data_IF_400889429679
#
_entry.id   IF_400889429679
#
_cell.length_a   1.000
_cell.length_b   1.000
_cell.length_c   1.000
_cell.angle_alpha   90.00
_cell.angle_beta   90.00
_cell.angle_gamma   90.00
#
_symmetry.space_group_name_H-M   'P 1'
#
loop_
_entity.id
_entity.type
_entity.pdbx_description
1 polymer ?
#
# COMPACT_ATOMS: atom_id res chain seq x y z
N UNK A 1 -15.91 21.33 6.48
CA UNK A 1 -14.89 21.48 8.09
C UNK A 1 -13.43 20.19 7.69
N UNK A 2 -11.88 21.40 8.17
CA UNK A 2 -11.21 20.38 7.73
C UNK A 2 -10.90 19.00 8.86
N UNK A 3 -11.13 17.99 7.96
CA UNK A 3 -10.98 16.79 9.14
C UNK A 3 -9.13 16.89 9.77
N UNK A 4 -9.28 16.73 11.00
CA UNK A 4 -8.02 16.43 11.25
C UNK A 4 -7.79 15.27 12.36
N UNK A 5 -6.62 14.73 12.85
CA UNK A 5 -6.28 13.47 13.25
C UNK A 5 -5.63 13.65 14.30
N UNK A 6 -5.89 12.87 15.40
CA UNK A 6 -4.88 12.87 16.60
C UNK A 6 -4.53 11.84 16.74
N UNK A 7 -3.30 11.14 17.57
CA UNK A 7 -2.79 10.14 17.68
C UNK A 7 -1.87 9.81 18.97
N UNK A 8 -1.86 8.75 18.93
CA UNK A 8 -1.80 8.15 20.71
C UNK A 8 -0.81 6.80 20.15
N UNK A 9 0.78 7.31 20.94
CA UNK A 9 1.54 6.22 20.94
C UNK A 9 1.81 5.58 22.54
N UNK A 10 1.81 4.14 22.59
CA UNK A 10 1.48 3.81 23.98
C UNK A 10 2.63 2.67 24.08
N UNK A 11 3.32 3.02 24.83
CA UNK A 11 5.11 1.92 25.23
C UNK A 11 4.66 2.19 26.81
N UNK A 12 4.00 1.32 27.81
CA UNK A 12 3.97 1.50 28.80
C UNK A 12 5.95 1.39 29.70
N UNK A 13 5.99 2.14 30.09
CA UNK A 13 5.32 3.36 31.02
C UNK A 13 4.65 4.58 30.29
N UNK A 14 5.53 4.66 28.90
CA UNK A 14 4.56 6.31 28.05
C UNK A 14 4.33 6.37 26.94
N UNK A 15 3.90 7.68 26.90
CA UNK A 15 2.47 7.66 26.22
C UNK A 15 2.93 8.83 25.21
N UNK A 16 3.14 9.58 24.03
CA UNK A 16 3.14 10.04 23.11
C UNK A 16 1.85 10.47 22.50
N UNK A 17 1.49 11.84 22.50
CA UNK A 17 0.10 12.60 22.17
C UNK A 17 0.33 13.26 21.00
N UNK A 18 -0.18 13.60 19.76
CA UNK A 18 0.04 14.37 18.79
C UNK A 18 -1.14 14.88 18.42
N UNK A 19 -1.61 16.25 18.08
CA UNK A 19 -3.08 16.78 17.95
C UNK A 19 -3.05 17.95 16.93
N UNK A 20 -3.97 17.61 16.29
CA UNK A 20 -4.41 18.50 14.89
C UNK A 20 -3.59 18.27 13.45
N UNK A 21 -2.93 16.86 13.64
CA UNK A 21 -2.69 16.27 12.27
C UNK A 21 -3.40 16.36 10.96
N UNK A 22 -2.66 16.56 9.81
CA UNK A 22 -3.46 16.41 8.60
C UNK A 22 -3.10 15.35 8.02
N UNK A 23 -3.68 14.71 7.24
CA UNK A 23 -3.35 13.32 6.57
C UNK A 23 -2.10 13.50 5.97
N UNK A 24 -1.28 14.12 5.32
CA UNK A 24 -0.61 13.85 5.06
C UNK A 24 0.83 14.17 5.81
N UNK A 25 1.00 14.83 6.87
CA UNK A 25 1.48 14.88 8.44
C UNK A 25 1.42 13.21 8.89
N UNK A 26 0.26 12.93 9.26
CA UNK A 26 -0.31 11.38 9.81
C UNK A 26 0.45 10.41 8.81
N UNK A 27 0.49 10.33 7.71
CA UNK A 27 0.81 9.25 6.49
C UNK A 27 2.05 9.53 6.55
N UNK A 28 3.04 10.70 6.51
CA UNK A 28 4.96 10.67 6.50
C UNK A 28 5.48 10.29 7.82
N UNK A 29 4.80 10.91 8.71
CA UNK A 29 5.45 10.97 10.06
C UNK A 29 5.22 9.65 10.65
N UNK A 30 4.32 9.00 10.63
CA UNK A 30 3.87 8.11 11.61
C UNK A 30 3.07 6.39 11.26
N UNK A 31 1.83 6.62 9.69
CA UNK A 31 1.70 5.34 9.25
C UNK A 31 2.33 5.14 8.23
N UNK A 32 3.36 5.47 7.83
CA UNK A 32 4.29 4.53 6.95
C UNK A 32 5.46 3.81 7.33
N UNK A 33 6.21 4.82 8.03
CA UNK A 33 6.89 4.04 9.37
C UNK A 33 6.27 3.00 9.92
N UNK A 34 5.17 3.06 10.46
CA UNK A 34 4.07 2.19 11.06
C UNK A 34 4.28 0.87 10.10
N UNK A 35 3.76 0.95 9.05
CA UNK A 35 3.36 -0.21 8.04
C UNK A 35 4.63 -0.55 7.98
N UNK A 36 5.66 -0.41 7.65
CA UNK A 36 6.88 -0.71 7.24
C UNK A 36 7.63 -1.01 8.34
N UNK A 37 7.24 -1.13 9.75
CA UNK A 37 7.70 -1.66 10.59
C UNK A 37 8.81 -1.08 11.35
N UNK A 38 8.92 0.39 10.84
CA UNK A 38 10.43 0.97 11.06
C UNK A 38 10.03 1.96 12.16
N UNK A 39 11.13 2.34 12.99
CA UNK A 39 11.48 3.10 13.97
C UNK A 39 10.68 4.59 13.84
N UNK A 40 9.90 4.85 14.75
CA UNK A 40 8.86 6.13 14.27
C UNK A 40 9.89 7.23 15.43
N UNK A 41 10.32 8.11 15.05
CA UNK A 41 10.83 9.09 16.41
C UNK A 41 9.94 10.46 16.53
N UNK A 42 9.26 10.54 17.87
CA UNK A 42 8.52 11.15 18.32
C UNK A 42 9.21 11.73 19.34
N UNK A 43 9.22 13.13 19.42
CA UNK A 43 9.69 14.13 20.79
C UNK A 43 11.06 13.47 21.20
N UNK A 44 11.48 13.37 21.91
CA UNK A 44 12.89 12.74 22.68
C UNK A 44 13.08 11.18 23.02
N UNK A 45 11.91 10.12 21.82
CA UNK A 45 11.71 8.84 22.31
C UNK A 45 11.79 8.34 21.02
N UNK A 46 12.10 7.04 21.10
CA UNK A 46 11.44 6.23 19.47
C UNK A 46 10.71 5.04 20.09
N UNK A 47 10.30 5.10 19.41
CA UNK A 47 8.58 3.81 19.06
C UNK A 47 8.74 2.86 18.04
N UNK A 48 9.54 1.83 18.37
CA UNK A 48 9.41 0.47 18.00
C UNK A 48 8.15 -0.17 17.65
N UNK A 49 7.44 -0.15 16.27
CA UNK A 49 6.02 -0.34 15.95
C UNK A 49 5.62 -1.82 16.85
N UNK A 50 6.45 -2.47 16.67
CA UNK A 50 6.17 -4.37 17.34
C UNK A 50 6.14 -4.37 18.63
N UNK A 51 6.76 -3.14 19.73
CA UNK A 51 6.37 -2.94 21.41
C UNK A 51 5.36 -1.81 21.33
N UNK A 52 4.72 -1.16 20.65
CA UNK A 52 3.75 0.18 20.47
C UNK A 52 2.46 -0.44 20.23
N UNK A 53 2.05 0.56 20.97
CA UNK A 53 0.54 0.28 19.97
C UNK A 53 0.00 2.28 19.76
N UNK A 54 -0.80 1.87 19.21
CA UNK A 54 -0.38 3.08 17.77
C UNK A 54 -2.31 3.53 17.71
N UNK A 55 -2.60 4.05 18.23
CA UNK A 55 -4.50 4.65 17.90
C UNK A 55 -4.47 6.25 17.03
N UNK A 56 -5.40 6.22 16.31
CA UNK A 56 -5.52 7.59 15.39
C UNK A 56 -7.31 7.58 15.32
N UNK A 57 -7.54 8.91 15.89
CA UNK A 57 -8.72 9.66 16.26
C UNK A 57 -8.81 10.63 14.68
N UNK A 58 -10.27 10.66 14.19
CA UNK A 58 -10.54 11.99 13.34
C UNK A 58 -11.47 12.46 14.12
N UNK A 59 -11.47 13.87 13.85
CA UNK A 59 -12.77 14.55 14.43
C UNK A 59 -12.37 16.31 14.34
N UNK A 60 -12.48 17.06 15.05
CA UNK A 60 -12.58 18.61 15.34
C UNK A 60 -11.13 18.83 15.50
N UNK A 61 -10.50 19.66 15.55
CA UNK A 61 -9.20 20.60 15.73
C UNK A 61 -9.27 20.42 17.79
N UNK A 62 -8.85 20.29 18.11
CA UNK A 62 -8.34 20.60 19.24
C UNK A 62 -7.83 22.17 19.85
N UNK A 63 -8.14 22.73 20.54
CA UNK A 63 -7.91 24.08 20.71
C UNK A 63 -6.70 24.17 21.46
N UNK A 64 -5.71 25.14 21.34
CA UNK A 64 -4.22 25.38 22.02
C UNK A 64 -4.75 25.33 23.61
N UNK A 65 -5.82 26.11 24.12
CA UNK A 65 -6.31 26.31 25.56
C UNK A 65 -6.73 24.55 25.99
N UNK A 66 -7.30 24.05 25.03
CA UNK A 66 -7.61 22.75 25.58
C UNK A 66 -6.05 22.00 25.86
N UNK A 67 -5.18 21.86 24.66
CA UNK A 67 -3.98 21.44 24.80
C UNK A 67 -3.15 21.35 26.25
N UNK A 68 -3.62 22.39 27.01
CA UNK A 68 -3.00 22.42 28.18
C UNK A 68 -3.25 21.45 29.68
N UNK A 69 -2.69 21.27 30.41
CA UNK A 69 -2.61 20.31 31.63
C UNK A 69 -3.29 18.75 31.06
N UNK A 70 -3.44 18.28 29.70
CA UNK A 70 -3.16 16.87 29.77
C UNK A 70 -4.44 16.77 29.37
N UNK A 71 -5.32 17.37 28.95
CA UNK A 71 -6.97 17.32 28.71
C UNK A 71 -7.31 17.45 26.99
N UNK A 72 -6.09 17.52 26.48
CA UNK A 72 -6.17 17.47 25.06
C UNK A 72 -6.60 16.10 24.81
N UNK A 73 -6.60 15.22 24.99
CA UNK A 73 -6.64 13.53 25.24
C UNK A 73 -8.03 13.36 25.13
N UNK A 74 -9.32 13.57 25.94
CA UNK A 74 -9.77 13.52 26.62
C UNK A 74 -11.14 14.36 25.43
N UNK A 75 -10.48 16.11 25.39
CA UNK A 75 -11.48 17.09 24.31
C UNK A 75 -11.37 15.95 23.06
N UNK A 76 -10.33 15.60 22.30
CA UNK A 76 -10.48 14.73 20.91
C UNK A 76 -10.87 13.58 21.19
N UNK A 77 -11.17 12.62 22.16
CA UNK A 77 -11.52 11.25 22.58
C UNK A 77 -13.41 11.82 22.13
N UNK A 78 -13.98 13.08 22.73
CA UNK A 78 -15.18 12.99 22.83
C UNK A 78 -15.95 13.44 21.72
N UNK A 79 -15.54 13.71 20.20
CA UNK A 79 -15.54 14.74 18.84
C UNK A 79 -14.90 14.15 17.91
N UNK A 80 -14.46 12.80 18.19
CA UNK A 80 -13.98 12.03 17.21
C UNK A 80 -14.23 10.48 17.41
N UNK A 81 -14.26 10.12 15.91
CA UNK A 81 -14.23 8.53 15.47
C UNK A 81 -13.28 7.72 15.77
N UNK A 82 -12.69 6.62 15.99
CA UNK A 82 -11.37 6.06 15.99
C UNK A 82 -11.11 5.34 14.72
N UNK A 83 -10.77 5.76 13.38
CA UNK A 83 -10.52 5.49 12.40
C UNK A 83 -8.91 4.27 12.17
N UNK A 84 -8.28 4.41 13.39
CA UNK A 84 -6.88 3.42 13.37
C UNK A 84 -6.91 2.33 12.10
N UNK A 85 -7.80 1.76 12.58
CA UNK A 85 -8.23 0.30 11.38
C UNK A 85 -8.06 0.78 9.60
N UNK A 86 -8.66 2.01 9.61
CA UNK A 86 -9.12 2.39 8.64
C UNK A 86 -8.03 3.09 7.49
N UNK A 87 -7.00 3.74 8.75
CA UNK A 87 -6.08 4.46 8.02
C UNK A 87 -4.96 3.55 8.22
N UNK A 88 -4.93 2.58 9.11
CA UNK A 88 -3.67 1.39 8.90
C UNK A 88 -4.33 0.98 7.22
N UNK A 89 -4.90 0.56 7.37
CA UNK A 89 -5.74 -0.03 6.13
C UNK A 89 -5.34 0.48 4.44
N UNK A 90 -5.62 1.76 4.91
CA UNK A 90 -5.40 2.64 3.33
C UNK A 90 -4.40 3.40 3.13
N UNK A 91 -3.14 3.28 4.65
CA UNK A 91 -2.00 3.57 4.22
C UNK A 91 -0.76 2.32 3.56
N UNK A 92 -1.25 0.62 4.19
CA UNK A 92 -1.59 -0.55 3.75
C UNK A 92 -1.24 0.00 1.70
N UNK A 93 -2.40 0.15 1.57
CA UNK A 93 -2.93 0.20 0.18
C UNK A 93 -2.35 1.12 -0.68
N UNK A 94 -1.86 1.76 0.29
CA UNK A 94 -1.19 3.28 -0.63
C UNK A 94 0.33 3.34 -0.36
N UNK A 95 0.95 2.74 0.69
CA UNK A 95 2.27 2.52 0.52
C UNK A 95 2.52 1.15 -0.02
N UNK A 96 1.92 0.19 -0.80
CA UNK A 96 1.80 -0.55 -1.82
C UNK A 96 2.02 -0.23 -2.65
N UNK A 97 1.56 1.40 -3.43
CA UNK A 97 2.66 2.37 -4.38
C UNK A 97 3.80 2.43 -3.53
N UNK A 98 4.72 1.79 -3.82
CA UNK A 98 6.44 2.16 -3.41
C UNK A 98 7.01 2.98 -4.56
N UNK A 99 7.64 4.02 -4.68
CA UNK A 99 8.23 4.67 -6.09
C UNK A 99 8.87 3.04 -6.87
N UNK A 100 9.75 2.27 -5.91
CA UNK A 100 9.91 1.25 -6.55
C UNK A 100 8.86 0.27 -7.76
N UNK A 101 7.75 -0.47 -6.92
CA UNK A 101 6.13 -0.78 -7.39
C UNK A 101 6.14 -0.06 -8.85
N UNK A 102 5.73 1.55 -8.47
CA UNK A 102 5.64 2.06 -9.47
C UNK A 102 5.87 2.04 -10.80
N UNK A 103 7.83 2.40 -10.63
CA UNK A 103 8.58 2.17 -11.77
C UNK A 103 8.62 0.89 -12.40
N UNK A 104 8.75 -0.22 -11.47
CA UNK A 104 8.72 -1.54 -12.13
C UNK A 104 7.16 -1.73 -13.12
N UNK A 105 5.64 -1.47 -12.61
CA UNK A 105 4.55 -1.49 -13.27
C UNK A 105 4.25 -0.42 -14.56
N UNK A 106 5.44 0.37 -14.45
CA UNK A 106 5.42 0.92 -16.13
C UNK A 106 6.49 0.17 -16.93
N UNK A 107 7.11 -0.23 -16.46
CA UNK A 107 8.44 -1.20 -17.23
C UNK A 107 7.39 -2.33 -17.43
N UNK A 108 6.97 -3.04 -16.73
CA UNK A 108 6.27 -4.21 -16.81
C UNK A 108 4.52 -3.63 -18.02
N UNK A 109 4.01 -2.93 -17.91
CA UNK A 109 3.39 -2.72 -18.82
C UNK A 109 3.95 -2.39 -19.95
N UNK A 110 4.25 -1.68 -20.24
CA UNK A 110 5.44 -1.18 -21.41
C UNK A 110 5.91 -2.59 -22.37
N UNK A 111 6.47 -3.55 -21.52
CA UNK A 111 7.21 -4.71 -22.16
C UNK A 111 5.83 -5.76 -22.28
N UNK A 112 4.28 -5.42 -21.72
CA UNK A 112 3.74 -6.42 -21.73
C UNK A 112 2.84 -6.19 -23.39
N UNK A 113 3.47 -5.46 -24.14
CA UNK A 113 2.96 -5.12 -25.30
C UNK A 113 3.39 -6.24 -26.36
N UNK A 114 4.43 -7.25 -25.58
CA UNK A 114 4.64 -8.05 -26.57
C UNK A 114 4.47 -9.84 -25.38
N UNK A 115 4.00 -10.45 -25.10
CA UNK A 115 3.49 -11.35 -24.04
C UNK A 115 5.14 -11.71 -23.06
N UNK A 116 5.10 -11.22 -21.80
CA UNK A 116 5.95 -11.25 -20.90
C UNK A 116 5.60 -11.88 -19.82
N UNK A 117 7.01 -13.11 -19.29
CA UNK A 117 7.08 -14.08 -18.75
C UNK A 117 6.92 -13.56 -17.09
N UNK A 118 6.54 -14.06 -15.81
CA UNK A 118 6.82 -13.47 -14.95
C UNK A 118 8.62 -13.80 -14.45
N UNK A 119 9.24 -14.34 -15.28
CA UNK A 119 10.79 -14.15 -14.80
C UNK A 119 11.34 -13.17 -15.43
N UNK A 120 10.99 -12.44 -16.33
CA UNK A 120 11.43 -11.48 -16.68
C UNK A 120 11.17 -10.22 -16.03
N UNK A 121 9.98 -10.36 -15.83
CA UNK A 121 9.36 -9.24 -14.53
C UNK A 121 10.24 -9.63 -13.15
N UNK A 122 10.57 -10.36 -12.85
CA UNK A 122 11.28 -10.41 -11.69
C UNK A 122 12.75 -9.78 -12.18
N UNK A 123 13.48 -10.21 -13.26
CA UNK A 123 14.99 -9.66 -13.61
C UNK A 123 14.64 -8.17 -13.88
N UNK A 124 13.51 -7.79 -14.45
CA UNK A 124 13.17 -6.17 -14.29
C UNK A 124 13.34 -5.69 -12.87
N UNK A 125 12.34 -5.92 -11.85
CA UNK A 125 12.80 -5.76 -10.64
C UNK A 125 14.56 -5.61 -10.15
N UNK A 126 15.12 -6.81 -10.07
CA UNK A 126 16.61 -7.40 -9.42
C UNK A 126 17.43 -6.13 -10.70
N UNK A 127 17.30 -5.92 -12.05
CA UNK A 127 17.94 -5.24 -12.85
C UNK A 127 17.74 -3.92 -12.18
N UNK A 128 16.75 -3.19 -11.86
CA UNK A 128 16.26 -1.86 -11.06
C UNK A 128 17.29 -1.60 -9.95
N UNK A 129 17.20 -2.84 -8.84
CA UNK A 129 17.66 -2.41 -7.45
C UNK A 129 18.95 -3.85 -7.64
N UNK A 130 19.81 -4.35 -7.54
CA UNK A 130 21.04 -5.02 -7.70
C UNK A 130 21.17 -4.95 -6.55
N UNK A 131 21.03 -4.16 -5.41
CA UNK A 131 21.75 -4.05 -4.39
C UNK A 131 20.56 -4.75 -3.06
N UNK A 132 19.72 -4.92 -3.23
CA UNK A 132 18.37 -5.29 -2.80
C UNK A 132 18.36 -7.44 -2.45
N UNK A 133 17.70 -7.89 -1.62
CA UNK A 133 17.56 -9.51 -1.47
C UNK A 133 16.62 -9.69 -2.32
N UNK A 134 17.38 -10.88 -3.09
CA UNK A 134 16.15 -11.37 -3.67
C UNK A 134 14.64 -11.56 -3.23
N UNK A 135 14.14 -11.28 -2.23
CA UNK A 135 12.65 -12.01 -1.58
C UNK A 135 12.37 -10.20 -1.88
N UNK A 136 13.33 -9.42 -1.59
CA UNK A 136 12.73 -8.00 -1.39
C UNK A 136 12.63 -7.45 -2.90
N UNK A 137 13.62 -8.11 -4.23
CA UNK A 137 12.85 -7.57 -5.86
C UNK A 137 12.05 -8.63 -5.52
N UNK A 138 11.83 -9.89 -6.13
CA UNK A 138 10.43 -10.70 -5.95
C UNK A 138 9.11 -9.87 -5.49
N UNK A 139 9.18 -9.67 -4.28
CA UNK A 139 8.01 -8.88 -3.67
C UNK A 139 7.75 -7.82 -3.90
N UNK A 140 8.14 -6.84 -4.51
CA UNK A 140 8.26 -5.41 -5.53
C UNK A 140 7.54 -6.42 -6.90
N UNK A 141 8.23 -7.32 -7.62
CA UNK A 141 7.84 -8.01 -8.43
C UNK A 141 6.10 -8.37 -8.60
N UNK A 142 5.90 -9.17 -7.65
CA UNK A 142 4.64 -9.73 -6.92
C UNK A 142 3.70 -8.24 -7.28
N UNK A 143 3.90 -7.71 -6.49
CA UNK A 143 3.53 -6.36 -5.65
C UNK A 143 2.79 -6.00 -7.39
N UNK A 144 3.66 -5.92 -7.94
CA UNK A 144 3.92 -4.64 -9.51
C UNK A 144 2.03 -5.63 -10.23
N UNK A 145 2.74 -6.67 -10.74
CA UNK A 145 1.63 -7.51 -11.25
C UNK A 145 0.43 -7.54 -10.44
N UNK A 146 -0.06 -7.68 -9.21
CA UNK A 146 -0.98 -7.82 -8.77
C UNK A 146 -1.72 -6.68 -8.69
N UNK A 147 -1.27 -5.67 -9.02
CA UNK A 147 -1.47 -4.16 -8.75
C UNK A 147 -2.09 -3.66 -10.59
N UNK A 148 -1.38 -3.97 -11.69
CA UNK A 148 -1.57 -4.08 -12.70
C UNK A 148 -2.82 -4.93 -13.33
N UNK A 149 -3.07 -6.49 -12.73
CA UNK A 149 -4.14 -7.14 -13.14
C UNK A 149 -5.41 -6.30 -12.37
N UNK A 150 -5.14 -5.81 -11.35
CA UNK A 150 -6.44 -5.25 -11.01
C UNK A 150 -6.83 -4.16 -11.20
N UNK A 151 -6.07 -3.57 -11.93
CA UNK A 151 -6.27 -2.22 -12.83
C UNK A 151 -6.62 -2.25 -14.26
N UNK A 152 -6.72 -3.85 -14.38
CA UNK A 152 -7.09 -4.19 -16.07
C UNK A 152 -5.89 -3.46 -16.70
N UNK A 153 -4.53 -3.11 -16.76
CA UNK A 153 -3.64 -2.99 -17.60
C UNK A 153 -3.03 -4.04 -18.40
N UNK A 154 -3.02 -4.84 -17.74
CA UNK A 154 -2.21 -6.71 -17.92
C UNK A 154 -3.30 -7.61 -17.82
N UNK A 155 -3.42 -8.41 -18.61
CA UNK A 155 -4.01 -9.91 -18.81
C UNK A 155 -3.19 -10.90 -18.35
N UNK A 156 -3.45 -12.17 -17.25
CA UNK A 156 -2.59 -13.05 -16.87
C UNK A 156 -3.26 -14.11 -18.27
N UNK A 157 -2.11 -14.95 -18.80
CA UNK A 157 -2.77 -16.22 -19.89
C UNK A 157 -1.60 -16.96 -19.33
N UNK A 158 -2.57 -18.31 -19.23
CA UNK A 158 -1.76 -19.71 -18.76
C UNK A 158 -2.25 -20.68 -20.00
N UNK A 159 -0.85 -21.50 -21.06
CA UNK A 159 -1.31 -21.69 -21.87
C UNK A 159 -2.04 -20.82 -23.05
N UNK A 160 -1.85 -20.10 -23.39
CA UNK A 160 -2.72 -19.09 -23.87
C UNK A 160 -3.86 -18.97 -23.75
N UNK A 161 -4.53 -19.18 -22.71
CA UNK A 161 -5.87 -19.06 -22.04
C UNK A 161 -6.04 -18.01 -21.05
N UNK A 162 -7.30 -16.95 -20.76
CA UNK A 162 -7.00 -16.24 -19.53
C UNK A 162 -7.41 -16.43 -18.53
N UNK A 163 -6.84 -16.54 -17.82
CA UNK A 163 -7.03 -16.20 -15.73
C UNK A 163 -7.92 -15.88 -15.73
N UNK A 164 -9.24 -16.71 -15.11
CA UNK A 164 -9.87 -15.62 -14.54
C UNK A 164 -9.44 -15.13 -12.85
N UNK A 165 -10.44 -14.18 -12.30
CA UNK A 165 -9.52 -13.59 -11.29
C UNK A 165 -9.65 -13.76 -10.38
N UNK A 166 -10.39 -15.14 -9.74
CA UNK A 166 -10.48 -15.99 -8.61
C UNK A 166 -9.23 -16.78 -8.60
N UNK A 167 -8.47 -17.10 -9.92
CA UNK A 167 -7.40 -17.95 -9.97
C UNK A 167 -6.33 -17.20 -9.54
N UNK A 168 -6.39 -15.82 -10.09
CA UNK A 168 -5.04 -15.04 -9.98
C UNK A 168 -4.26 -15.08 -8.54
N UNK A 169 -4.96 -15.50 -7.41
CA UNK A 169 -3.68 -15.25 -6.47
C UNK A 169 -3.13 -16.74 -6.31
N UNK A 170 -4.14 -18.00 -6.56
CA UNK A 170 -3.19 -18.96 -6.40
C UNK A 170 -2.20 -19.37 -8.20
N UNK A 171 -2.05 -18.58 -9.21
CA UNK A 171 -1.34 -18.72 -10.09
C UNK A 171 0.23 -17.85 -9.55
N UNK A 172 0.24 -16.70 -9.08
CA UNK A 172 1.12 -15.58 -8.48
C UNK A 172 2.03 -15.77 -7.72
N UNK A 173 1.02 -16.96 -6.73
CA UNK A 173 2.33 -17.15 -5.59
C UNK A 173 2.37 -18.35 -5.34
N UNK A 174 2.31 -19.07 -6.87
CA UNK A 174 2.97 -19.80 -7.05
C UNK A 174 4.69 -19.78 -7.33
N UNK A 175 5.04 -20.71 -7.02
CA UNK A 175 7.01 -20.54 -7.63
C UNK A 175 7.51 -20.90 -8.56
N UNK A 176 6.59 -21.64 -9.17
CA UNK A 176 7.29 -22.07 -10.78
C UNK A 176 6.53 -21.24 -11.32
N UNK A 177 5.52 -20.32 -11.33
CA UNK A 177 5.43 -19.06 -12.10
C UNK A 177 6.32 -18.13 -12.33
N UNK A 178 7.62 -17.49 -10.78
CA UNK A 178 8.19 -17.35 -11.21
C UNK A 178 9.68 -17.73 -11.84
N UNK A 179 9.88 -18.67 -11.04
CA UNK A 179 11.19 -19.74 -11.38
C UNK A 179 10.65 -21.28 -12.45
N UNK A 180 10.37 -21.13 -13.79
CA UNK A 180 9.45 -22.38 -14.28
C UNK A 180 11.07 -22.89 -14.40
N UNK A 181 10.46 -24.58 -14.23
CA UNK A 181 10.90 -25.99 -14.52
C UNK A 181 10.83 -25.80 -16.18
N UNK A 182 11.93 -26.64 -16.67
CA UNK A 182 11.66 -27.24 -18.41
C UNK A 182 10.31 -28.23 -18.26
N UNK A 183 9.44 -28.22 -18.78
CA UNK A 183 8.14 -28.33 -19.34
C UNK A 183 7.13 -27.95 -18.68
N UNK A 184 7.24 -26.55 -17.51
CA UNK A 184 6.28 -26.29 -16.75
C UNK A 184 5.34 -25.13 -18.11
N UNK A 185 4.24 -24.96 -17.64
CA UNK A 185 3.41 -24.09 -18.74
C UNK A 185 3.28 -22.49 -18.70
N UNK A 186 4.17 -21.92 -19.68
CA UNK A 186 4.16 -20.71 -19.58
C UNK A 186 3.08 -19.83 -18.81
N UNK A 187 3.75 -19.60 -17.56
CA UNK A 187 2.16 -18.21 -17.63
C UNK A 187 3.09 -16.65 -17.86
N UNK A 188 2.02 -16.15 -18.97
CA UNK A 188 2.54 -14.76 -19.57
C UNK A 188 1.21 -13.75 -19.26
N UNK A 189 2.21 -11.98 -19.00
CA UNK A 189 1.42 -11.19 -18.86
C UNK A 189 1.65 -10.44 -20.52
N UNK A 190 0.27 -9.77 -20.69
CA UNK A 190 -0.18 -8.93 -22.17
C UNK A 190 -1.05 -8.20 -21.26
N UNK A 191 -0.47 -6.62 -22.36
CA UNK A 191 -1.19 -5.63 -22.28
C UNK A 191 -2.83 -5.78 -22.96
N UNK A 192 -3.64 -5.69 -21.73
CA UNK A 192 -4.77 -4.96 -22.44
C UNK A 192 -4.86 -4.26 -23.78
N UNK A 193 -5.24 -3.87 -24.91
CA UNK A 193 -5.35 -2.66 -25.85
C UNK A 193 -6.36 -2.14 -24.85
N UNK A 194 -6.07 -0.73 -24.69
CA UNK A 194 -6.89 0.42 -23.50
C UNK A 194 -8.51 0.15 -23.72
N UNK A 195 -8.57 -0.39 -22.38
CA UNK A 195 -9.78 0.01 -21.92
C UNK A 195 -9.95 1.43 -21.66
N UNK A 196 -10.95 1.95 -22.71
CA UNK A 196 -11.72 2.96 -22.55
C UNK A 196 -12.48 2.83 -20.87
N UNK A 197 -11.93 4.05 -20.28
CA UNK A 197 -12.60 4.73 -18.77
C UNK A 197 -13.96 4.76 -19.06
N UNK A 198 -14.75 3.54 -18.87
CA UNK A 198 -16.43 3.28 -18.95
C UNK A 198 -16.62 4.86 -18.19
N UNK A 199 -16.75 6.02 -18.14
CA UNK A 199 -17.47 7.09 -18.47
C UNK A 199 -19.08 6.37 -17.95
N UNK A 200 -19.11 6.10 -16.66
CA UNK A 200 -20.55 5.81 -16.01
C UNK A 200 -21.53 6.89 -16.51
N UNK A 201 -22.32 6.64 -17.70
CA UNK A 201 -23.43 7.70 -18.10
C UNK A 201 -24.30 8.04 -16.84
N UNK A 202 -24.45 9.15 -16.73
CA UNK A 202 -25.28 9.50 -15.60
C UNK A 202 -25.99 9.62 -16.36
N UNK A 203 -27.62 8.72 -15.73
CA UNK A 203 -28.83 9.28 -16.54
C UNK A 203 -29.50 10.40 -15.97
N UNK A 204 -28.96 11.69 -16.79
CA UNK A 204 -30.23 12.59 -16.96
C UNK A 204 -31.26 12.34 -16.66
N UNK A 205 -31.89 12.97 -15.02
CA UNK A 205 -33.47 12.51 -15.21
C UNK A 205 -34.07 13.75 -14.76
N UNK A 206 -35.13 13.93 -15.73
CA UNK A 206 -35.90 15.13 -15.80
C UNK A 206 -36.41 16.19 -14.92
#
# INVERSE_FOLDING_TARGET
MSEVFHLELRQFPHVARVFNLDRVELDARFLRPWVRGTMIDQDDRRWPPERTRLKVLSGSPVRPDELGLGRGWGAATKDSEDVTDAVIGDTRRGAEATPAVEALKEQVARRAQEPVGFPVVAALAGAAHPGWRASEQLGVAEQAVWELLHQGRVTMLVDGQPVSRERWQEVVLRFATWAPAAGDPPVLLHSRPGGEVELRDHPENS
#
